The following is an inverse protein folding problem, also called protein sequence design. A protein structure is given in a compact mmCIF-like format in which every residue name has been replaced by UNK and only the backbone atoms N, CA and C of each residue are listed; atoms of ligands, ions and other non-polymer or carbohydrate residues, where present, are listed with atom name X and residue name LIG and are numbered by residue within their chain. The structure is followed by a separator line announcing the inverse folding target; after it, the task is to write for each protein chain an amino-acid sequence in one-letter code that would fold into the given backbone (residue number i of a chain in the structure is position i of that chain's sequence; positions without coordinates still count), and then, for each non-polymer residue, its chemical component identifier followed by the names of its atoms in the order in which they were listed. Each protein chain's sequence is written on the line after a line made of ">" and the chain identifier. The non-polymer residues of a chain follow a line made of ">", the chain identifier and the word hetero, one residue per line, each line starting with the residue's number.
data_IF_743889179950
#
_entry.id   IF_743889179950
#
_cell.length_a   1.000
_cell.length_b   1.000
_cell.length_c   1.000
_cell.angle_alpha   90.00
_cell.angle_beta   90.00
_cell.angle_gamma   90.00
#
_symmetry.space_group_name_H-M   'P 1'
#
loop_
_entity.id
_entity.type
_entity.pdbx_description
1 polymer ?
#
# COMPACT_ATOMS: atom_id res chain seq x y z
N UNK A 1 5.11 0.76 -9.44
CA UNK A 1 4.21 0.32 -8.55
C UNK A 1 4.69 -0.45 -7.06
N UNK A 2 5.85 -0.14 -6.79
CA UNK A 2 6.63 -1.11 -5.52
C UNK A 2 6.71 0.60 -5.35
N UNK A 3 6.91 0.60 -3.94
CA UNK A 3 7.17 1.76 -2.71
C UNK A 3 8.07 0.82 -1.98
N UNK A 4 7.34 0.23 -0.84
CA UNK A 4 8.09 -0.31 0.80
C UNK A 4 8.41 -1.60 0.73
N UNK A 5 9.50 -2.25 0.73
CA UNK A 5 9.61 -3.47 1.41
C UNK A 5 10.20 -4.04 2.70
N UNK A 6 9.66 -4.95 3.19
CA UNK A 6 10.63 -5.37 4.45
C UNK A 6 10.71 -6.88 3.93
N UNK A 7 12.20 -7.40 4.34
CA UNK A 7 11.99 -8.78 4.19
C UNK A 7 13.47 -9.53 5.12
N UNK A 8 13.32 -11.01 5.64
CA UNK A 8 14.04 -11.90 6.54
C UNK A 8 15.01 -12.57 5.68
N UNK A 9 16.33 -13.18 5.78
CA UNK A 9 16.85 -13.96 5.97
C UNK A 9 16.76 -14.77 7.27
N UNK A 10 16.54 -16.08 7.87
CA UNK A 10 16.79 -16.74 9.11
C UNK A 10 17.87 -17.56 8.62
N UNK A 11 19.17 -17.59 9.72
CA UNK A 11 20.29 -18.37 10.27
C UNK A 11 21.32 -18.08 9.01
N UNK A 12 21.77 -16.87 9.35
CA UNK A 12 23.56 -16.71 8.73
C UNK A 12 24.14 -15.62 9.33
N UNK A 13 25.43 -16.12 9.62
CA UNK A 13 26.96 -15.56 9.80
C UNK A 13 26.84 -13.87 9.59
N UNK A 14 25.92 -13.50 10.09
CA UNK A 14 25.40 -11.96 9.66
C UNK A 14 25.94 -10.78 10.45
N UNK A 15 26.70 -10.37 10.33
CA UNK A 15 27.67 -9.22 11.03
C UNK A 15 27.92 -7.71 10.48
N UNK A 16 27.81 -6.76 11.09
CA UNK A 16 28.13 -5.21 10.61
C UNK A 16 29.70 -5.36 10.11
N UNK A 17 29.82 -4.64 9.14
CA UNK A 17 31.33 -4.55 8.51
C UNK A 17 31.89 -3.39 9.50
N UNK A 18 33.15 -4.07 9.63
CA UNK A 18 34.52 -3.40 10.48
C UNK A 18 34.27 -1.72 10.37
N UNK A 19 34.48 -1.44 8.50
CA UNK A 19 34.42 -0.28 7.97
C UNK A 19 33.40 0.59 8.30
N UNK A 20 32.41 0.39 9.02
CA UNK A 20 31.05 0.83 8.56
C UNK A 20 30.68 0.62 10.05
N UNK A 21 31.38 0.13 10.82
CA UNK A 21 31.03 0.14 12.29
C UNK A 21 30.49 0.96 13.06
N UNK A 22 30.67 2.10 13.24
CA UNK A 22 30.20 3.75 13.70
C UNK A 22 28.78 3.72 13.45
N UNK A 23 28.30 3.80 12.13
CA UNK A 23 26.87 3.42 11.66
C UNK A 23 26.19 2.88 12.03
N UNK A 24 26.36 1.93 13.40
CA UNK A 24 25.76 0.92 13.69
C UNK A 24 25.71 1.16 14.97
N UNK A 25 24.00 1.00 15.35
CA UNK A 25 23.22 1.12 16.70
C UNK A 25 23.30 -0.15 17.43
N UNK A 26 23.80 -0.42 18.20
CA UNK A 26 23.94 -1.68 19.21
C UNK A 26 23.26 -1.57 20.37
N UNK A 27 22.03 -2.49 20.16
CA UNK A 27 21.16 -2.51 21.23
C UNK A 27 21.24 -4.38 22.01
N UNK A 28 22.10 -4.47 23.37
CA UNK A 28 22.08 -5.33 24.02
C UNK A 28 20.97 -5.76 24.96
N UNK A 29 19.63 -6.75 25.12
CA UNK A 29 18.82 -6.90 25.89
C UNK A 29 18.99 -8.73 26.52
N UNK A 30 19.00 -8.16 28.26
CA UNK A 30 18.74 -9.44 28.74
C UNK A 30 17.46 -9.49 29.20
N UNK A 31 17.34 -11.62 28.64
CA UNK A 31 16.30 -11.77 28.83
C UNK A 31 15.68 -13.13 29.99
N UNK A 32 14.72 -13.53 30.73
CA UNK A 32 14.70 -14.69 31.76
C UNK A 32 14.05 -15.70 30.15
N UNK A 33 14.71 -16.86 30.18
CA UNK A 33 14.46 -17.93 28.87
C UNK A 33 13.23 -19.07 30.01
N UNK A 34 12.16 -18.90 30.36
CA UNK A 34 11.16 -19.87 31.49
C UNK A 34 11.22 -21.27 30.88
N UNK A 35 11.90 -21.81 29.84
CA UNK A 35 11.92 -23.37 29.39
C UNK A 35 13.26 -23.41 29.95
N UNK A 36 14.66 -22.76 29.65
CA UNK A 36 16.05 -23.15 30.30
C UNK A 36 15.94 -22.79 31.56
N UNK A 37 15.08 -21.94 32.21
CA UNK A 37 15.48 -21.25 33.70
C UNK A 37 16.66 -20.79 33.92
N UNK A 38 17.23 -19.73 32.80
CA UNK A 38 18.19 -19.45 32.71
C UNK A 38 18.08 -17.66 31.96
N UNK A 39 18.81 -16.82 32.76
CA UNK A 39 18.89 -15.09 31.76
C UNK A 39 19.95 -15.70 30.85
N UNK A 40 19.64 -14.79 29.62
CA UNK A 40 20.15 -14.91 27.79
C UNK A 40 20.13 -13.32 27.77
N UNK A 41 21.72 -13.42 27.30
CA UNK A 41 21.45 -11.70 26.37
C UNK A 41 21.51 -11.74 25.10
N UNK A 42 20.64 -11.07 24.75
CA UNK A 42 20.89 -10.97 23.24
C UNK A 42 21.25 -9.75 22.26
N UNK A 43 22.21 -9.76 21.85
CA UNK A 43 22.78 -8.34 20.49
C UNK A 43 21.93 -8.19 19.68
N UNK A 44 21.67 -7.44 19.45
CA UNK A 44 21.48 -6.70 17.50
C UNK A 44 21.79 -5.26 17.44
N UNK A 45 21.97 -4.98 16.16
CA UNK A 45 22.55 -4.23 15.50
C UNK A 45 21.53 -3.32 14.56
N UNK A 46 21.49 -2.04 14.26
CA UNK A 46 20.94 -1.69 13.64
C UNK A 46 21.42 -0.26 13.05
N UNK A 47 21.28 -0.65 11.42
CA UNK A 47 21.30 0.72 10.40
C UNK A 47 20.34 1.08 10.03
N UNK A 48 20.83 2.77 10.48
CA UNK A 48 19.37 3.61 9.30
C UNK A 48 19.80 4.71 8.43
N UNK A 49 19.57 5.03 7.25
CA UNK A 49 19.81 4.87 6.16
C UNK A 49 18.53 6.11 5.55
N UNK A 50 18.47 7.07 4.73
CA UNK A 50 17.36 7.42 4.34
C UNK A 50 16.10 6.25 3.48
N UNK A 51 17.16 5.55 2.68
CA UNK A 51 17.03 4.79 2.06
C UNK A 51 16.45 3.38 2.41
N UNK A 52 17.49 2.81 3.20
CA UNK A 52 17.15 1.23 3.89
C UNK A 52 17.29 1.11 5.24
N UNK A 53 16.49 0.33 5.82
CA UNK A 53 17.07 0.03 7.50
C UNK A 53 17.45 -1.49 7.29
N UNK A 54 18.50 -1.74 8.12
CA UNK A 54 19.28 -2.90 8.05
C UNK A 54 19.42 -3.25 9.75
N UNK A 55 18.69 -4.57 10.32
CA UNK A 55 18.53 -4.91 11.28
C UNK A 55 19.80 -7.00 11.09
N UNK A 56 20.21 -6.64 12.54
CA UNK A 56 21.50 -7.68 12.56
C UNK A 56 20.73 -8.29 14.03
N UNK A 57 20.08 -9.44 14.14
CA UNK A 57 19.40 -9.81 15.31
C UNK A 57 20.26 -11.01 16.24
N UNK A 58 21.34 -10.99 16.74
CA UNK A 58 21.68 -11.41 18.16
C UNK A 58 22.19 -12.81 17.57
N UNK A 59 22.30 -14.17 18.09
CA UNK A 59 22.99 -15.22 17.82
C UNK A 59 21.86 -16.40 16.66
N UNK A 60 20.92 -16.08 16.61
CA UNK A 60 20.08 -16.24 15.64
C UNK A 60 20.51 -15.78 14.66
N UNK A 61 21.42 -14.92 13.63
CA UNK A 61 21.46 -14.73 12.76
C UNK A 61 20.91 -14.60 11.81
N UNK A 62 19.74 -13.46 12.08
CA UNK A 62 18.62 -12.95 11.15
C UNK A 62 18.71 -11.91 10.78
N UNK A 63 18.80 -11.24 9.49
CA UNK A 63 19.12 -10.64 8.95
C UNK A 63 17.87 -10.05 7.89
N UNK A 64 17.08 -8.63 8.73
CA UNK A 64 16.30 -7.88 8.40
C UNK A 64 16.55 -6.53 7.93
N UNK A 65 15.80 -6.65 6.04
CA UNK A 65 15.89 -4.98 5.83
C UNK A 65 14.42 -4.66 5.44
N UNK A 66 14.45 -3.51 5.89
CA UNK A 66 13.54 -2.64 5.43
C UNK A 66 13.73 -1.35 4.46
N UNK A 67 13.42 -1.38 3.40
CA UNK A 67 13.72 -0.14 1.66
C UNK A 67 12.77 0.23 1.52
N UNK A 68 12.68 1.16 1.07
CA UNK A 68 12.13 2.48 0.05
C UNK A 68 13.08 2.07 -1.00
N UNK A 69 12.06 1.63 -2.08
CA UNK A 69 12.39 1.15 -3.23
C UNK A 69 13.02 1.79 -4.04
N UNK A 70 12.28 3.12 -4.06
CA UNK A 70 12.09 4.29 -5.11
C UNK A 70 13.37 5.43 -4.41
N UNK A 71 13.81 5.44 -3.28
CA UNK A 71 14.57 6.50 -2.43
C UNK A 71 16.04 4.95 -3.50
N UNK A 72 16.15 3.91 -3.22
CA UNK A 72 17.27 3.46 -3.60
C UNK A 72 17.57 3.40 -5.21
N UNK A 73 16.58 3.05 -5.99
CA UNK A 73 16.74 3.38 -7.48
C UNK A 73 16.28 4.67 -8.12
N UNK A 74 15.70 6.06 -7.69
CA UNK A 74 15.75 6.70 -7.87
C UNK A 74 16.36 8.60 -7.09
N UNK A 75 16.77 8.04 -6.21
CA UNK A 75 16.86 8.86 -4.74
C UNK A 75 16.25 9.68 -4.19
N UNK A 76 14.96 9.35 -4.76
CA UNK A 76 13.69 9.90 -4.06
C UNK A 76 12.69 9.58 -3.98
N UNK A 77 11.25 9.72 -3.67
CA UNK A 77 10.52 8.70 -2.97
C UNK A 77 9.17 9.55 -4.51
N UNK A 78 9.34 9.67 -4.94
CA UNK A 78 8.23 10.78 -5.88
C UNK A 78 7.88 9.32 -6.92
N UNK A 79 9.18 8.32 -7.62
CA UNK A 79 8.45 7.64 -8.44
C UNK A 79 8.29 6.02 -8.19
N UNK A 80 6.93 5.85 -8.16
CA UNK A 80 7.22 4.10 -7.68
C UNK A 80 8.00 3.35 -8.70
N UNK A 81 8.40 1.99 -8.06
CA UNK A 81 9.59 1.75 -8.91
C UNK A 81 8.43 0.53 -9.69
N UNK A 82 9.32 0.06 -11.41
CA UNK A 82 8.26 -0.92 -11.92
C UNK A 82 9.02 -1.84 -11.95
N UNK A 83 10.22 -2.43 -12.45
CA UNK A 83 11.51 -2.80 -12.52
C UNK A 83 12.15 -3.28 -11.00
N UNK A 84 11.11 -5.14 -10.53
CA UNK A 84 11.70 -5.33 -9.17
C UNK A 84 12.86 -6.18 -9.06
N UNK A 85 13.66 -6.34 -10.47
CA UNK A 85 14.97 -6.76 -10.89
C UNK A 85 15.95 -6.14 -10.72
N UNK A 86 15.76 -4.69 -11.04
CA UNK A 86 16.50 -3.49 -10.46
C UNK A 86 16.75 -3.30 -9.29
N UNK A 87 15.47 -3.09 -8.42
CA UNK A 87 15.39 -2.64 -6.96
C UNK A 87 16.03 -3.37 -6.42
N UNK A 88 16.04 -5.02 -6.52
CA UNK A 88 16.34 -5.77 -5.71
C UNK A 88 17.94 -6.26 -5.64
N UNK A 89 18.49 -5.77 -7.30
CA UNK A 89 20.00 -5.20 -7.35
C UNK A 89 20.67 -4.54 -6.37
N UNK A 90 19.63 -3.34 -6.45
CA UNK A 90 20.35 -2.18 -5.85
C UNK A 90 20.09 -2.21 -4.34
N UNK A 91 19.32 -2.94 -3.79
CA UNK A 91 19.00 -3.42 -2.33
C UNK A 91 20.01 -4.24 -2.14
N UNK A 92 20.70 -5.41 -2.69
CA UNK A 92 21.60 -6.39 -2.66
C UNK A 92 22.94 -5.17 -2.54
N UNK A 93 23.33 -4.39 -3.93
CA UNK A 93 24.47 -3.79 -3.22
C UNK A 93 24.36 -3.05 -2.41
N UNK A 94 23.20 -2.36 -1.69
CA UNK A 94 23.18 -1.61 -0.22
C UNK A 94 23.76 -2.43 0.56
N UNK A 95 22.86 -3.57 0.76
CA UNK A 95 23.07 -4.54 1.56
C UNK A 95 24.64 -4.65 1.90
N UNK A 96 24.95 -4.97 0.95
CA UNK A 96 26.69 -5.93 1.03
C UNK A 96 27.42 -4.74 1.11
N UNK A 97 26.98 -3.70 0.97
CA UNK A 97 28.00 -2.37 1.86
C UNK A 97 28.40 -2.36 3.09
N UNK A 98 27.25 -2.71 3.80
CA UNK A 98 27.06 -2.73 5.11
C UNK A 98 27.28 -3.90 6.28
N UNK A 99 26.88 -5.24 5.15
CA UNK A 99 27.20 -6.18 5.86
C UNK A 99 28.35 -7.00 5.45
N UNK A 100 28.92 -8.07 6.44
CA UNK A 100 29.46 -8.83 6.41
C UNK A 100 28.90 -10.48 6.45
N UNK A 101 29.25 -11.29 5.37
CA UNK A 101 28.92 -12.88 5.43
C UNK A 101 28.23 -12.80 3.78
N UNK A 102 28.01 -13.97 3.17
CA UNK A 102 27.53 -14.68 2.34
C UNK A 102 26.12 -14.15 2.34
N UNK A 103 25.60 -13.17 1.79
CA UNK A 103 24.10 -12.37 1.00
C UNK A 103 23.28 -13.05 0.13
N UNK A 104 22.20 -13.90 0.64
CA UNK A 104 21.94 -15.10 -0.79
C UNK A 104 21.02 -13.85 -1.45
N UNK A 105 20.57 -14.17 -2.76
CA UNK A 105 20.15 -13.07 -3.67
C UNK A 105 19.04 -12.62 -2.74
N UNK A 106 18.40 -11.03 -2.71
CA UNK A 106 17.41 -10.58 -1.77
C UNK A 106 16.04 -11.40 -2.19
N UNK A 107 16.03 -11.24 -3.36
CA UNK A 107 14.97 -12.07 -3.84
C UNK A 107 13.84 -13.39 -3.26
N UNK A 108 15.33 -13.77 -2.62
CA UNK A 108 14.85 -14.91 -1.85
C UNK A 108 14.84 -14.74 0.11
N UNK A 109 14.83 -13.57 0.08
CA UNK A 109 14.46 -13.02 1.03
C UNK A 109 12.72 -13.44 2.06
N UNK A 110 12.36 -14.08 3.11
CA UNK A 110 10.85 -14.17 3.47
C UNK A 110 10.22 -13.10 3.42
N UNK A 111 9.24 -12.83 2.72
CA UNK A 111 8.49 -11.61 2.51
C UNK A 111 7.98 -10.79 4.28
N UNK A 112 8.17 -9.93 4.15
CA UNK A 112 7.24 -9.42 5.97
C UNK A 112 5.90 -8.38 5.75
N UNK A 113 6.25 -7.02 4.89
CA UNK A 113 5.90 -6.61 4.00
C UNK A 113 6.31 -5.81 2.65
N UNK A 114 5.14 -5.41 1.69
CA UNK A 114 5.13 -4.98 0.80
C UNK A 114 4.09 -3.84 0.81
N UNK A 115 4.38 -2.50 0.04
CA UNK A 115 3.52 -1.74 -0.35
C UNK A 115 3.73 -1.39 -1.55
N UNK A 116 2.40 -1.57 -2.37
CA UNK A 116 1.91 -1.13 -3.94
C UNK A 116 1.33 0.21 -3.93
N UNK A 117 1.78 0.82 -4.66
CA UNK A 117 1.16 2.48 -4.71
C UNK A 117 1.40 2.50 -6.30
N UNK A 118 0.12 3.23 -6.58
CA UNK A 118 -0.11 4.51 -7.74
C UNK A 118 0.25 6.19 -7.40
N UNK A 119 0.32 7.14 -8.64
CA UNK A 119 0.43 8.66 -8.35
C UNK A 119 -0.37 9.04 -9.34
N UNK A 120 -1.77 9.55 -8.75
CA UNK A 120 -2.78 10.04 -9.65
C UNK A 120 -2.75 11.80 -9.66
N UNK A 121 -1.91 12.18 -11.27
CA UNK A 121 -1.77 13.70 -10.81
C UNK A 121 -3.12 14.32 -11.07
N UNK A 122 -3.32 14.97 -10.44
CA UNK A 122 -4.90 15.48 -9.87
C UNK A 122 -4.82 16.74 -10.25
N UNK A 123 -3.69 17.44 -9.96
CA UNK A 123 -3.17 19.05 -9.94
C UNK A 123 -4.16 19.67 -9.20
N UNK A 124 -5.05 21.04 -9.53
CA UNK A 124 -6.07 21.91 -8.78
C UNK A 124 -6.64 20.96 -8.00
N UNK A 125 -7.55 19.75 -8.47
CA UNK A 125 -8.31 18.92 -7.62
C UNK A 125 -8.22 17.76 -7.05
N UNK A 126 -6.72 18.14 -6.44
CA UNK A 126 -6.18 17.25 -5.22
C UNK A 126 -7.26 17.33 -4.22
N UNK A 127 -7.77 18.73 -3.47
CA UNK A 127 -8.23 18.32 -2.04
C UNK A 127 -9.22 17.69 -2.37
N UNK A 128 -10.18 17.98 -3.36
CA UNK A 128 -11.45 17.47 -3.88
C UNK A 128 -11.76 15.82 -3.54
N UNK A 129 -10.56 15.43 -3.99
CA UNK A 129 -10.22 14.04 -4.36
C UNK A 129 -10.04 13.21 -2.75
N UNK A 130 -9.60 14.37 -2.26
CA UNK A 130 -9.00 14.10 -0.68
C UNK A 130 -10.63 14.27 0.21
N UNK A 131 -11.12 14.79 0.12
CA UNK A 131 -12.29 15.23 0.73
C UNK A 131 -13.21 14.40 0.14
N UNK A 132 -13.27 14.31 -1.02
CA UNK A 132 -14.65 12.87 -1.56
C UNK A 132 -14.15 11.35 -0.88
N UNK A 133 -12.67 11.19 -0.84
CA UNK A 133 -12.28 9.82 0.02
C UNK A 133 -12.24 9.68 1.64
N UNK A 134 -12.19 10.84 1.50
CA UNK A 134 -12.64 11.05 3.06
C UNK A 134 -14.09 10.46 3.83
N UNK A 135 -14.79 10.20 3.23
CA UNK A 135 -16.43 9.72 3.17
C UNK A 135 -16.37 8.53 2.68
N UNK A 136 -15.19 8.03 1.84
CA UNK A 136 -15.36 6.55 1.64
C UNK A 136 -15.26 5.41 2.70
N UNK A 137 -16.13 4.77 3.14
CA UNK A 137 -16.20 3.44 4.00
C UNK A 137 -15.76 2.40 3.22
N UNK A 138 -14.96 1.85 3.79
CA UNK A 138 -14.11 0.75 3.64
C UNK A 138 -14.45 -0.18 4.80
N UNK A 139 -15.08 -1.46 4.15
CA UNK A 139 -15.54 -2.93 4.88
C UNK A 139 -14.33 -3.40 5.97
N UNK A 140 -15.17 -3.49 7.25
CA UNK A 140 -13.95 -3.98 7.99
C UNK A 140 -12.90 -3.41 8.20
N UNK A 141 -12.24 -1.58 7.92
CA UNK A 141 -11.11 -1.11 7.89
C UNK A 141 -11.84 0.04 8.89
N UNK A 142 -11.21 0.23 10.01
CA UNK A 142 -10.93 2.04 9.94
C UNK A 142 -11.11 2.72 9.76
N UNK A 143 -11.36 4.06 9.46
CA UNK A 143 -10.65 5.15 8.58
C UNK A 143 -10.47 5.98 9.92
N UNK A 144 -9.10 6.80 9.47
CA UNK A 144 -8.48 7.88 10.21
C UNK A 144 -8.12 8.82 9.24
N UNK A 145 -7.30 9.74 9.70
CA UNK A 145 -6.89 10.82 8.70
C UNK A 145 -5.47 10.94 8.25
N UNK A 146 -4.90 10.59 7.37
CA UNK A 146 -3.44 10.33 7.51
C UNK A 146 -2.60 11.72 7.95
N UNK A 147 -1.56 11.99 7.98
CA UNK A 147 -0.47 12.98 8.94
C UNK A 147 -0.81 13.72 7.62
N UNK A 148 -0.29 13.57 6.09
CA UNK A 148 -0.43 14.27 5.56
C UNK A 148 -1.72 14.62 4.68
N UNK A 149 -2.08 14.86 5.48
CA UNK A 149 -3.46 15.94 4.57
C UNK A 149 -4.33 14.67 3.90
N UNK A 150 -3.94 13.40 4.01
CA UNK A 150 -5.46 12.33 3.07
C UNK A 150 -5.95 11.45 3.90
N UNK A 151 -6.35 9.95 3.52
CA UNK A 151 -7.55 8.92 4.57
C UNK A 151 -6.24 7.94 4.23
N UNK A 152 -6.67 7.05 5.41
CA UNK A 152 -6.05 6.25 5.79
C UNK A 152 -7.37 5.14 5.99
N UNK A 153 -7.44 3.62 5.89
CA UNK A 153 -7.95 2.85 6.19
C UNK A 153 -7.08 1.69 6.85
N UNK A 154 -7.33 0.65 7.91
CA UNK A 154 -7.19 -0.02 8.82
C UNK A 154 -7.52 -1.45 8.53
N UNK A 155 -7.19 -3.04 8.34
CA UNK A 155 -7.58 -3.63 9.07
C UNK A 155 -6.96 -4.35 9.92
N UNK A 156 -8.11 -4.78 11.06
CA UNK A 156 -6.90 -5.97 12.13
C UNK A 156 -5.97 -6.75 11.81
N UNK A 157 -5.86 -7.36 10.07
CA UNK A 157 -4.99 -8.45 9.85
C UNK A 157 -4.17 -7.46 9.01
N UNK A 158 -3.58 -6.67 9.81
CA UNK A 158 -1.69 -5.71 9.47
C UNK A 158 -1.93 -5.17 7.48
N UNK A 159 -3.40 -4.63 6.96
CA UNK A 159 -3.30 -4.51 5.64
C UNK A 159 -3.96 -2.95 6.22
N UNK A 160 -3.10 -1.82 5.51
CA UNK A 160 -3.04 -0.67 5.45
C UNK A 160 -3.33 -0.34 3.94
N UNK A 161 -4.21 1.11 3.69
CA UNK A 161 -4.96 1.77 2.52
C UNK A 161 -4.38 3.17 2.61
N UNK A 162 -4.24 3.60 1.81
CA UNK A 162 -3.85 5.17 2.19
C UNK A 162 -3.73 5.69 0.79
N UNK A 163 -4.76 7.19 0.99
CA UNK A 163 -4.47 8.17 -0.20
C UNK A 163 -4.33 9.43 0.58
N UNK A 164 -3.41 10.33 0.46
CA UNK A 164 -2.59 11.21 0.79
C UNK A 164 -1.78 12.32 -0.22
N UNK A 165 -1.82 12.90 -0.01
CA UNK A 165 -0.92 15.00 -0.79
C UNK A 165 0.74 13.66 -0.56
N UNK A 166 0.94 13.91 -1.86
CA UNK A 166 2.44 13.10 -2.04
C UNK A 166 3.28 14.68 -2.15
N UNK A 167 3.22 15.39 -2.50
CA UNK A 167 3.85 16.79 -1.81
C UNK A 167 4.07 17.64 -0.40
N UNK A 168 2.90 17.43 0.43
CA UNK A 168 2.85 17.08 2.00
C UNK A 168 4.02 15.95 2.69
N UNK A 169 3.71 14.83 1.77
CA UNK A 169 4.29 13.81 2.66
C UNK A 169 5.80 14.44 2.35
N UNK A 170 6.69 14.59 1.22
CA UNK A 170 7.80 14.26 0.74
C UNK A 170 8.68 15.92 1.66
N UNK A 171 7.65 16.66 2.15
CA UNK A 171 8.13 18.03 2.54
C UNK A 171 8.23 17.63 4.03
N UNK A 172 7.39 16.65 4.34
CA UNK A 172 7.19 17.09 5.86
C UNK A 172 8.71 15.93 6.48
N UNK A 173 8.79 14.77 5.29
CA UNK A 173 9.79 13.76 5.98
C UNK A 173 11.29 13.90 5.09
N UNK A 174 10.99 14.72 3.60
CA UNK A 174 12.21 14.68 3.52
C UNK A 174 13.01 16.02 3.49
N UNK A 175 12.29 17.29 3.84
CA UNK A 175 12.93 18.48 3.75
C UNK A 175 12.59 19.40 2.70
N UNK A 176 12.25 18.58 1.51
CA UNK A 176 12.63 18.96 -0.01
C UNK A 176 11.35 19.46 0.05
N UNK A 177 11.74 20.52 -1.11
CA UNK A 177 10.10 20.83 -2.18
C UNK A 177 10.82 20.15 -3.35
N UNK A 178 9.67 19.66 -3.61
CA UNK A 178 9.91 19.07 -5.03
C UNK A 178 8.56 19.25 -5.76
N UNK A 179 8.70 20.12 -6.91
CA UNK A 179 7.37 20.82 -7.26
C UNK A 179 6.61 19.98 -7.87
N UNK A 180 7.67 18.92 -8.62
CA UNK A 180 6.69 18.12 -9.54
C UNK A 180 5.70 16.90 -8.85
N UNK A 181 5.91 16.61 -7.08
CA UNK A 181 4.96 16.46 -6.60
C UNK A 181 3.57 16.82 -6.38
N UNK A 182 3.51 18.41 -6.46
CA UNK A 182 1.89 18.97 -6.43
C UNK A 182 1.53 18.82 -7.35
N UNK A 183 0.19 18.48 -6.85
CA UNK A 183 -1.14 18.08 -7.12
C UNK A 183 -1.24 16.46 -7.65
N UNK A 184 -0.39 15.60 -6.94
CA UNK A 184 -0.42 14.37 -6.93
C UNK A 184 -0.64 13.50 -5.75
N UNK A 185 -1.96 12.95 -5.93
CA UNK A 185 -2.20 11.87 -5.18
C UNK A 185 -1.61 10.26 -4.89
N UNK A 186 -1.12 9.97 -3.76
CA UNK A 186 -0.25 8.78 -3.68
C UNK A 186 -1.74 7.93 -3.19
N UNK A 187 -1.91 6.95 -3.80
CA UNK A 187 -2.78 5.49 -3.37
C UNK A 187 -1.75 4.51 -3.48
N UNK A 188 -1.91 3.99 -2.14
CA UNK A 188 -0.80 2.90 -1.34
C UNK A 188 -1.78 1.93 -0.73
N UNK A 189 -1.23 0.42 -1.13
CA UNK A 189 -1.72 -0.67 -0.13
C UNK A 189 -0.39 -1.05 0.54
N UNK A 190 -0.28 -0.93 1.99
CA UNK A 190 0.36 -1.78 2.49
C UNK A 190 -0.04 -3.38 2.64
N UNK A 191 0.89 -4.22 2.66
CA UNK A 191 0.35 -5.68 3.26
C UNK A 191 1.33 -6.66 3.85
N UNK A 192 1.46 -6.93 4.77
CA UNK A 192 2.02 -7.43 5.77
C UNK A 192 1.70 -8.99 5.51
N UNK A 193 3.18 -9.86 5.91
CA UNK A 193 3.05 -11.19 6.41
C UNK A 193 1.81 -11.88 6.76
N UNK A 194 1.07 -11.06 8.21
CA UNK A 194 0.69 -11.50 8.96
C UNK A 194 -0.97 -11.31 8.97
N UNK A 195 -1.02 -10.70 7.45
CA UNK A 195 -2.69 -10.62 7.33
C UNK A 195 -3.02 -12.13 6.42
N UNK A 196 -1.84 -12.85 5.75
CA UNK A 196 -2.20 -13.68 5.28
C UNK A 196 -2.89 -13.32 3.97
N UNK A 197 -2.81 -12.11 3.19
CA UNK A 197 -3.45 -12.01 2.25
C UNK A 197 -3.03 -12.52 0.96
N UNK A 198 -1.95 -11.92 0.78
CA UNK A 198 -0.73 -12.27 -0.48
C UNK A 198 -0.97 -13.71 -0.40
N UNK A 199 -0.65 -15.13 0.12
CA UNK A 199 -0.66 -15.97 0.82
C UNK A 199 -1.87 -17.09 0.52
N UNK A 200 -2.87 -15.93 0.53
CA UNK A 200 -4.10 -16.73 0.34
C UNK A 200 -4.35 -16.71 -0.77
N UNK A 201 -3.87 -15.03 -1.42
CA UNK A 201 -3.94 -14.80 -3.17
C UNK A 201 -3.29 -15.55 -4.01
N UNK A 202 -1.79 -16.18 -3.30
CA UNK A 202 -1.38 -16.81 -4.51
C UNK A 202 -1.08 -18.48 -3.77
N UNK A 203 -1.79 -18.27 -3.06
CA UNK A 203 -2.07 -20.10 -2.79
C UNK A 203 -0.90 -20.88 -2.00
N UNK A 204 0.13 -19.62 -1.45
CA UNK A 204 1.42 -20.43 -1.17
C UNK A 204 1.38 -19.96 0.54
N UNK A 205 2.04 -20.61 1.02
CA UNK A 205 2.51 -20.04 2.62
C UNK A 205 3.55 -19.86 2.80
N UNK A 206 4.64 -19.73 2.32
CA UNK A 206 5.95 -18.74 2.74
C UNK A 206 6.09 -18.14 1.12
N UNK A 207 6.48 -16.90 1.38
CA UNK A 207 6.31 -16.07 0.00
C UNK A 207 7.99 -15.48 0.14
N UNK A 208 8.32 -15.17 -1.17
CA UNK A 208 9.85 -14.51 -0.99
C UNK A 208 9.31 -12.96 -1.35
N UNK A 209 10.11 -12.34 -1.41
CA UNK A 209 10.00 -10.76 -1.86
C UNK A 209 10.51 -10.74 -3.58
N UNK A 210 10.58 -11.84 -4.02
CA UNK A 210 10.72 -11.94 -5.71
C UNK A 210 9.21 -12.33 -6.15
N UNK A 211 8.36 -13.20 -4.96
CA UNK A 211 6.85 -13.71 -5.42
C UNK A 211 6.38 -12.42 -5.26
N UNK A 212 6.28 -11.44 -4.27
CA UNK A 212 5.46 -10.31 -4.47
C UNK A 212 5.74 -9.15 -4.80
N UNK A 213 7.05 -9.28 -5.54
CA UNK A 213 7.71 -8.21 -6.42
C UNK A 213 7.40 -7.91 -7.97
N UNK A 214 6.29 -8.76 -7.98
CA UNK A 214 5.25 -8.65 -9.50
C UNK A 214 4.51 -7.96 -9.55
N UNK A 215 4.68 -6.93 -10.75
CA UNK A 215 4.12 -5.55 -11.68
C UNK A 215 2.90 -6.31 -11.51
N UNK A 216 2.14 -7.86 -11.81
CA UNK A 216 0.57 -7.94 -12.68
C UNK A 216 -0.34 -8.56 -10.70
N UNK A 217 0.47 -8.80 -9.42
CA UNK A 217 0.48 -8.66 -8.25
C UNK A 217 0.01 -7.40 -7.85
N UNK A 218 1.17 -6.37 -8.02
CA UNK A 218 0.81 -5.21 -7.30
C UNK A 218 -0.80 -4.22 -7.92
N UNK A 219 -0.57 -4.52 -9.68
CA UNK A 219 -1.32 -3.98 -10.23
C UNK A 219 -3.07 -4.76 -10.14
N UNK A 220 -3.07 -5.76 -10.02
CA UNK A 220 -4.47 -6.56 -9.47
C UNK A 220 -5.01 -6.11 -8.32
N UNK A 221 -3.69 -5.97 -7.38
CA UNK A 221 -3.88 -5.53 -5.93
C UNK A 221 -4.25 -4.17 -5.73
N UNK A 222 -4.22 -3.31 -6.44
CA UNK A 222 -4.62 -2.05 -6.47
C UNK A 222 -5.97 -1.78 -6.99
N UNK A 223 -5.69 -2.65 -8.33
CA UNK A 223 -7.38 -2.59 -9.50
C UNK A 223 -8.53 -3.03 -8.06
N UNK A 224 -8.20 -4.08 -7.61
CA UNK A 224 -9.07 -4.58 -6.94
C UNK A 224 -9.85 -3.96 -5.56
N UNK A 225 -8.83 -2.74 -5.16
CA UNK A 225 -8.43 -2.25 -3.94
C UNK A 225 -9.69 -1.02 -4.07
N UNK A 226 -9.00 -0.29 -5.41
CA UNK A 226 -10.37 0.54 -6.17
C UNK A 226 -11.35 0.09 -6.30
N UNK A 227 -11.57 -0.65 -6.87
CA UNK A 227 -12.82 -0.70 -7.46
C UNK A 227 -13.97 -1.59 -5.84
N UNK A 228 -13.12 -2.33 -5.20
CA UNK A 228 -13.79 -2.24 -3.71
C UNK A 228 -14.54 -1.06 -3.09
N UNK A 229 -13.50 -0.14 -2.83
CA UNK A 229 -13.61 1.33 -2.39
C UNK A 229 -14.95 1.99 -3.60
N UNK A 230 -15.07 1.52 -4.90
CA UNK A 230 -15.57 2.25 -5.85
C UNK A 230 -15.43 4.00 -6.36
N UNK A 231 -13.93 3.98 -6.08
CA UNK A 231 -13.56 5.41 -6.39
C UNK A 231 -13.25 5.48 -7.30
N UNK A 232 -13.25 4.48 -8.38
CA UNK A 232 -13.49 4.50 -9.96
C UNK A 232 -14.77 4.55 -10.91
N UNK A 233 -16.00 4.96 -9.97
CA UNK A 233 -17.21 4.73 -10.05
C UNK A 233 -17.32 6.54 -10.53
N UNK A 234 -18.67 6.77 -11.39
CA UNK A 234 -19.06 7.94 -12.29
C UNK A 234 -20.20 8.26 -11.12
N UNK A 235 -20.55 8.97 -9.82
CA UNK A 235 -21.36 9.78 -8.56
C UNK A 235 -22.92 9.57 -9.62
N UNK A 236 -23.51 8.69 -9.54
CA UNK A 236 -25.02 8.62 -9.79
C UNK A 236 -25.68 9.94 -8.59
N UNK A 237 -26.07 10.85 -9.27
CA UNK A 237 -27.57 11.60 -8.37
C UNK A 237 -28.27 11.09 -7.85
N UNK A 238 -29.20 11.17 -6.58
CA UNK A 238 -29.90 10.27 -6.36
C UNK A 238 -31.40 10.33 -7.27
N UNK A 239 -31.24 11.51 -8.09
CA UNK A 239 -32.59 11.43 -9.17
C UNK A 239 -32.21 10.12 -9.90
N UNK A 240 -30.50 10.29 -10.36
CA UNK A 240 -30.52 8.99 -11.44
C UNK A 240 -30.55 7.53 -10.68
N UNK A 241 -29.81 7.45 -9.42
CA UNK A 241 -29.97 6.60 -8.50
C UNK A 241 -31.68 5.94 -8.49
N UNK A 242 -32.55 6.72 -8.44
CA UNK A 242 -34.32 6.24 -8.42
C UNK A 242 -34.29 5.97 -9.59
N UNK A 243 -34.42 6.70 -11.07
CA UNK A 243 -34.31 6.32 -12.54
C UNK A 243 -34.27 4.72 -12.57
N UNK A 244 -32.77 4.50 -12.34
CA UNK A 244 -32.28 3.32 -12.61
C UNK A 244 -33.07 2.01 -11.20
N UNK A 245 -33.40 2.37 -10.23
CA UNK A 245 -34.17 1.52 -9.16
C UNK A 245 -35.41 1.23 -9.99
N UNK A 246 -36.37 2.45 -10.03
CA UNK A 246 -37.99 2.35 -11.00
C UNK A 246 -37.77 1.13 -11.79
N UNK A 247 -36.47 1.71 -12.88
CA UNK A 247 -36.56 0.52 -14.28
C UNK A 247 -36.52 -0.71 -14.21
N UNK A 248 -35.45 -1.15 -12.68
CA UNK A 248 -35.13 -2.77 -12.08
C UNK A 248 -36.13 -3.16 -10.93
N UNK A 249 -36.73 -2.60 -10.22
CA UNK A 249 -37.45 -2.99 -9.00
C UNK A 249 -38.82 -2.47 -9.04
N UNK A 250 -39.63 -2.88 -8.46
CA UNK A 250 -41.09 -2.33 -7.95
C UNK A 250 -40.95 -1.38 -7.36
N UNK A 251 -41.84 -0.14 -7.58
CA UNK A 251 -41.71 0.80 -6.46
C UNK A 251 -41.72 0.34 -5.03
N UNK A 252 -41.98 -0.11 -4.36
CA UNK A 252 -41.65 -0.33 -2.59
C UNK A 252 -40.36 -0.42 -2.47
N UNK A 253 -39.91 -1.62 -3.74
CA UNK A 253 -38.11 -1.89 -3.43
C UNK A 253 -37.30 -0.92 -3.84
N UNK A 254 -37.76 -0.38 -5.01
CA UNK A 254 -37.07 1.11 -5.13
C UNK A 254 -36.90 1.97 -4.33
N UNK A 255 -37.72 2.27 -3.73
CA UNK A 255 -38.47 3.80 -2.48
C UNK A 255 -37.46 2.79 -1.53
N UNK A 256 -37.76 1.46 -1.08
CA UNK A 256 -36.75 1.08 0.47
C UNK A 256 -35.20 0.88 -0.12
N UNK A 257 -34.82 0.67 -1.68
CA UNK A 257 -33.42 1.38 -1.77
C UNK A 257 -32.80 2.31 -1.95
N UNK A 258 -33.92 3.33 -2.22
CA UNK A 258 -33.37 4.83 -2.27
C UNK A 258 -33.41 5.13 -1.14
N UNK A 259 -34.17 4.84 0.05
CA UNK A 259 -34.18 4.93 1.48
C UNK A 259 -32.82 4.35 2.29
N UNK A 260 -32.08 3.78 2.17
CA UNK A 260 -31.07 2.74 2.39
C UNK A 260 -29.83 3.74 1.49
N UNK A 261 -29.89 3.81 0.39
CA UNK A 261 -29.11 4.95 -0.19
C UNK A 261 -28.77 6.30 0.51
N UNK A 262 -30.04 7.01 1.03
CA UNK A 262 -30.55 8.17 1.57
C UNK A 262 -29.76 8.24 2.76
N UNK A 263 -29.57 6.75 4.06
CA UNK A 263 -29.46 6.81 5.47
C UNK A 263 -28.08 6.21 5.34
N UNK A 264 -27.32 5.67 4.11
CA UNK A 264 -25.58 5.63 4.17
C UNK A 264 -25.33 7.13 3.77
N UNK A 265 -25.76 7.83 3.00
CA UNK A 265 -25.16 9.30 2.95
C UNK A 265 -25.06 9.98 4.35
N UNK A 266 -26.01 9.75 5.07
CA UNK A 266 -26.39 10.73 6.21
C UNK A 266 -25.36 10.17 7.36
N UNK A 267 -24.63 8.65 7.55
CA UNK A 267 -24.66 8.24 8.75
C UNK A 267 -22.97 7.11 8.22
N UNK A 268 -22.66 6.34 9.14
CA UNK A 268 -21.58 6.11 8.54
C UNK A 268 -22.53 3.97 8.44
N UNK A 269 -21.62 3.20 7.67
CA UNK A 269 -22.15 2.28 7.15
C UNK A 269 -22.36 1.18 8.11
N UNK A 270 -21.92 1.41 9.50
CA UNK A 270 -21.87 0.73 10.51
C UNK A 270 -22.75 0.89 11.35
N UNK A 271 -23.71 2.30 11.56
CA UNK A 271 -24.87 2.40 12.41
C UNK A 271 -25.99 1.77 11.50
N UNK A 272 -25.86 1.91 10.29
CA UNK A 272 -27.42 1.15 9.26
C UNK A 272 -26.92 -0.15 9.22
N UNK A 273 -25.77 -1.20 9.27
CA UNK A 273 -25.39 -2.45 9.32
C UNK A 273 -26.21 -2.74 10.89
N UNK A 274 -26.48 -1.93 11.97
CA UNK A 274 -27.01 -1.94 13.36
C UNK A 274 -28.15 -1.84 13.40
N UNK A 275 -29.10 -0.67 12.64
CA UNK A 275 -30.08 -0.93 12.54
C UNK A 275 -30.63 -1.99 11.53
N UNK A 276 -30.65 -2.88 10.65
CA UNK A 276 -31.16 -3.43 9.77
C UNK A 276 -30.65 -4.96 10.47
N UNK A 277 -31.49 -6.15 9.81
CA UNK A 277 -31.13 -7.50 9.70
C UNK A 277 -30.15 -7.44 9.28
N UNK A 278 -29.05 -8.41 9.29
CA UNK A 278 -27.99 -8.82 8.74
C UNK A 278 -28.26 -9.25 6.95
N UNK A 279 -29.39 -10.72 6.85
CA UNK A 279 -29.60 -10.45 6.14
C UNK A 279 -30.32 -9.91 5.02
N UNK A 280 -31.46 -8.75 5.94
CA UNK A 280 -31.47 -7.14 4.68
C UNK A 280 -30.45 -6.42 4.32
N UNK A 281 -29.46 -6.43 5.15
CA UNK A 281 -28.32 -5.07 4.53
C UNK A 281 -27.77 -6.01 3.93
N UNK A 282 -27.62 -7.54 3.55
CA UNK A 282 -26.26 -7.92 2.58
C UNK A 282 -27.54 -7.89 0.90
N UNK A 283 -28.87 -8.43 1.11
CA UNK A 283 -29.29 -8.69 0.19
C UNK A 283 -29.58 -7.14 -0.81
N UNK A 284 -29.91 -5.74 0.05
CA UNK A 284 -30.02 -4.82 -0.43
C UNK A 284 -28.77 -4.34 -1.14
N UNK A 285 -27.41 -4.62 -0.39
CA UNK A 285 -26.04 -4.41 -0.86
C UNK A 285 -26.11 -5.12 -2.37
N UNK A 286 -26.22 -6.20 -2.32
CA UNK A 286 -26.35 -7.09 -3.39
C UNK A 286 -26.95 -6.42 -4.60
N UNK A 287 -28.06 -5.99 -4.40
CA UNK A 287 -29.13 -5.39 -5.50
C UNK A 287 -28.39 -4.38 -6.03
N UNK A 288 -27.92 -3.34 -5.16
CA UNK A 288 -27.29 -1.82 -5.57
C UNK A 288 -26.12 -2.31 -6.35
N UNK A 289 -25.19 -3.38 -5.57
CA UNK A 289 -24.13 -3.52 -6.66
C UNK A 289 -24.39 -3.63 -7.93
N UNK A 290 -25.25 -4.90 -8.21
CA UNK A 290 -25.54 -5.17 -9.59
C UNK A 290 -25.87 -4.11 -10.35
N UNK A 291 -26.69 -2.57 -9.70
CA UNK A 291 -27.02 -1.59 -10.78
C UNK A 291 -25.98 -0.70 -10.72
N UNK A 292 -25.12 -0.96 -9.97
CA UNK A 292 -23.92 0.42 -9.94
C UNK A 292 -24.00 1.23 -8.86
N UNK A 293 -25.27 0.99 -7.99
CA UNK A 293 -25.04 2.21 -7.52
C UNK A 293 -25.15 1.85 -6.03
N UNK A 294 -23.30 1.25 -5.65
CA UNK A 294 -22.83 0.76 -4.42
C UNK A 294 -20.92 0.66 -4.87
N UNK A 295 -20.95 1.20 -4.19
CA UNK A 295 -21.38 1.87 -2.48
C UNK A 295 -21.81 2.94 -3.09
N UNK A 296 -23.10 4.31 -2.58
CA UNK A 296 -23.50 5.30 -2.06
C UNK A 296 -22.45 6.43 -2.40
N UNK A 297 -21.66 6.92 -2.65
CA UNK A 297 -21.22 8.40 -2.55
C UNK A 297 -21.87 9.56 -2.49
N UNK A 298 -21.57 10.01 -1.13
CA UNK A 298 -22.68 11.36 -1.06
C UNK A 298 -22.27 12.33 -1.93
N UNK A 299 -20.95 12.76 -2.11
CA UNK A 299 -20.92 14.13 -2.74
C UNK A 299 -21.13 13.53 -4.49
N UNK A 300 -22.36 14.71 -4.96
CA UNK A 300 -22.05 14.92 -6.55
C UNK A 300 -20.91 15.40 -7.27
N UNK A 301 -20.17 14.71 -7.06
CA UNK A 301 -18.32 15.32 -7.64
C UNK A 301 -18.63 14.97 -9.48
N UNK A 302 -18.23 16.10 -9.50
CA UNK A 302 -18.16 16.14 -11.53
C UNK A 302 -16.88 15.28 -11.83
N UNK A 303 -15.98 15.08 -10.28
CA UNK A 303 -14.71 14.71 -10.71
C UNK A 303 -14.90 12.87 -11.24
N UNK A 304 -13.70 12.91 -12.15
CA UNK A 304 -13.69 11.67 -12.69
C UNK A 304 -13.33 10.52 -11.73
N UNK A 305 -13.31 9.83 -12.15
CA UNK A 305 -12.91 8.30 -11.02
C UNK A 305 -11.36 7.92 -11.29
N UNK A 306 -10.78 7.31 -10.35
CA UNK A 306 -9.92 6.90 -9.99
C UNK A 306 -9.74 5.95 -10.84
N UNK A 307 -9.14 5.76 -11.61
CA UNK A 307 -8.70 4.76 -12.97
C UNK A 307 -7.38 4.45 -12.80
N UNK A 308 -6.53 3.46 -12.72
CA UNK A 308 -5.56 3.01 -13.28
C UNK A 308 -5.28 2.87 -14.63
N UNK A 309 -4.05 3.41 -15.68
CA UNK A 309 -4.28 3.17 -16.99
C UNK A 309 -3.51 1.65 -16.72
N UNK A 310 -4.02 0.88 -18.29
CA UNK A 310 -3.07 -0.25 -18.04
C UNK A 310 -2.35 -0.85 -17.62
N UNK A 311 -2.00 -2.14 -17.65
CA UNK A 311 -0.40 -2.53 -17.28
C UNK A 311 0.69 -2.42 -17.97
N UNK A 312 0.34 -2.52 -19.07
CA UNK A 312 1.31 -2.64 -20.40
C UNK A 312 1.39 -0.52 -20.40
N UNK A 313 0.73 -0.27 -20.48
CA UNK A 313 1.34 1.42 -20.21
C UNK A 313 2.04 1.67 -19.27
N UNK A 314 1.45 1.03 -18.45
CA UNK A 314 2.86 1.60 -16.73
C UNK A 314 3.90 1.01 -17.01
N UNK A 315 4.00 -0.53 -17.33
CA UNK A 315 5.19 -0.89 -18.29
C UNK A 315 6.09 0.17 -19.08
N UNK A 316 5.43 0.01 -20.47
CA UNK A 316 6.01 0.94 -21.46
C UNK A 316 6.73 2.20 -21.29
N UNK A 317 6.39 2.78 -19.89
CA UNK A 317 7.01 4.24 -19.98
C UNK A 317 8.49 3.96 -19.02
N UNK A 318 9.15 2.55 -18.84
CA UNK A 318 10.07 2.48 -18.04
C UNK A 318 10.65 2.34 -19.63
N UNK A 319 10.20 1.24 -20.26
CA UNK A 319 10.85 0.96 -21.71
C UNK A 319 11.59 2.15 -22.11
N UNK A 320 11.05 3.41 -22.48
CA UNK A 320 11.51 4.86 -23.28
C UNK A 320 12.65 5.42 -22.44
N UNK A 321 12.85 5.03 -21.18
CA UNK A 321 13.39 5.77 -20.34
C UNK A 321 14.62 4.90 -19.70
N UNK A 322 14.54 3.73 -20.51
CA UNK A 322 15.86 2.72 -20.13
C UNK A 322 16.39 2.92 -21.58
N UNK A 323 15.77 3.40 -23.16
CA UNK A 323 16.44 3.63 -23.93
C UNK A 323 17.18 5.00 -23.79
N UNK A 324 16.31 5.46 -23.62
CA UNK A 324 17.33 7.15 -23.27
C UNK A 324 18.29 7.13 -21.99
N UNK A 325 18.57 6.40 -21.46
CA UNK A 325 19.65 6.24 -20.47
C UNK A 325 20.99 5.59 -21.08
N UNK A 326 20.24 4.35 -21.83
CA UNK A 326 21.43 3.91 -22.92
C UNK A 326 22.14 4.63 -23.54
N UNK A 327 20.90 5.84 -24.77
CA UNK A 327 21.83 6.50 -25.71
C UNK A 327 22.53 7.67 -24.86
N UNK A 328 22.29 8.00 -23.95
CA UNK A 328 23.39 8.97 -23.30
C UNK A 328 24.15 8.64 -22.30
N UNK A 329 24.44 7.05 -22.12
CA UNK A 329 25.92 6.29 -21.75
C UNK A 329 26.48 5.62 -22.81
N UNK A 330 26.44 6.06 -23.71
CA UNK A 330 26.97 5.43 -25.36
C UNK A 330 27.20 6.77 -26.22
N UNK A 331 27.26 7.78 -25.52
CA UNK A 331 28.11 9.35 -26.22
C UNK A 331 28.81 9.88 -25.55
#
# INVERSE_FOLDING_TARGET
>A
MFDTVTGKFEKGPYLPKQLTKDSWETRTRDFYDSKLGTRLTSVSHSLSRPEARIGIFGDSGILSVEASLPKLVHGNNLKPVNDAGEALRRLGDFVSTYVDGEIPELGEMDYLRVDYCHNFRLGSALPDYVHTLSDVSFLRHRRTTDGYGGVEWWSNNGRRIRAYDKYKEILENDKKDVPEARGVLRFEIQLRKKSGFLQRRQRAKNLKLQDVLKPEIAYSCLVETLNKMCVDLEFVTQDAARNVLDEHFSYRKATRLLGFLRRLDSGTIDNHRKSSSRSAFFSDKQDLKRLGLWPPSAVPSELPGLQLPPLEELLSDQIVLLRNSRIESAA
#
